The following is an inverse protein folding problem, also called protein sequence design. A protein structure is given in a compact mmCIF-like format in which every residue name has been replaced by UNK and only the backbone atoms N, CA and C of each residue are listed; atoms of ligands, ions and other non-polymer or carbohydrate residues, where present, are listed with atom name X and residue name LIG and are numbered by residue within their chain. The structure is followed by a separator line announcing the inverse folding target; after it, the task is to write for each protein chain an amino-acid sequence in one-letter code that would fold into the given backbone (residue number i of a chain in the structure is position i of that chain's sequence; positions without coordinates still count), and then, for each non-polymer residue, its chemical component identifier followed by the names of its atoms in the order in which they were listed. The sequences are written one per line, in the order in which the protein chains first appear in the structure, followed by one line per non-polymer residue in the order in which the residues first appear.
data_IF_718791914662
#
_entry.id   IF_718791914662
#
_cell.length_a   1.000
_cell.length_b   1.000
_cell.length_c   1.000
_cell.angle_alpha   90.00
_cell.angle_beta   90.00
_cell.angle_gamma   90.00
#
_symmetry.space_group_name_H-M   'P 1'
#
loop_
_entity.id
_entity.type
_entity.pdbx_description
1 polymer ?
#
# COMPACT_ATOMS: atom_id res chain seq x y z
N UNK A 1 -22.83 15.98 -1.28
CA UNK A 1 -22.24 16.47 0.27
C UNK A 1 -20.92 16.17 -0.36
N UNK A 2 -19.42 16.99 -0.09
CA UNK A 2 -18.19 16.19 -0.66
C UNK A 2 -18.07 15.61 0.63
N UNK A 3 -17.56 14.16 0.39
CA UNK A 3 -17.33 13.91 2.10
C UNK A 3 -15.94 13.85 2.44
N UNK A 4 -15.47 15.11 3.40
CA UNK A 4 -14.02 15.03 3.48
C UNK A 4 -13.93 13.83 3.95
N UNK A 5 -12.67 13.21 3.22
CA UNK A 5 -11.94 11.95 3.57
C UNK A 5 -10.76 12.61 4.64
N UNK A 6 -11.06 11.93 5.66
CA UNK A 6 -9.92 12.44 6.75
C UNK A 6 -8.89 11.31 6.31
N UNK A 7 -7.32 11.72 6.63
CA UNK A 7 -6.26 11.15 5.91
C UNK A 7 -5.91 10.16 6.36
N UNK A 8 -6.74 9.72 7.62
CA UNK A 8 -6.43 8.65 8.43
C UNK A 8 -8.11 6.95 7.80
N UNK A 9 -8.58 8.17 7.17
CA UNK A 9 -9.77 7.15 6.42
C UNK A 9 -9.36 5.79 6.01
N UNK A 10 -9.91 4.75 6.35
CA UNK A 10 -9.38 3.54 5.31
C UNK A 10 -9.18 3.13 4.42
N UNK A 11 -8.21 2.77 3.61
CA UNK A 11 -8.40 2.74 2.19
C UNK A 11 -9.69 2.06 1.65
N UNK A 12 -10.55 3.03 0.76
CA UNK A 12 -11.41 2.74 -0.09
C UNK A 12 -11.55 1.78 -0.93
N UNK A 13 -12.57 1.56 -1.84
CA UNK A 13 -12.74 0.33 -2.24
C UNK A 13 -11.78 0.19 -3.90
N UNK A 14 -11.68 1.38 -4.31
CA UNK A 14 -11.47 2.33 -5.19
C UNK A 14 -9.85 2.43 -5.24
N UNK A 15 -9.41 2.75 -4.01
CA UNK A 15 -8.18 2.82 -3.64
C UNK A 15 -7.47 1.35 -3.68
N UNK A 16 -8.10 0.29 -2.83
CA UNK A 16 -7.78 -0.98 -2.97
C UNK A 16 -7.08 -1.63 -4.31
N UNK A 17 -8.47 -1.74 -5.28
CA UNK A 17 -7.92 -1.79 -6.83
C UNK A 17 -6.75 -0.88 -7.23
N UNK A 18 -6.34 0.06 -7.52
CA UNK A 18 -5.57 0.78 -7.87
C UNK A 18 -4.15 0.78 -7.36
N UNK A 19 -4.06 0.19 -5.63
CA UNK A 19 -2.95 -0.45 -5.16
C UNK A 19 -2.29 -1.45 -5.63
N UNK A 20 -3.58 -2.50 -5.69
CA UNK A 20 -3.16 -4.15 -6.28
C UNK A 20 -2.63 -4.07 -7.25
N UNK A 21 -3.51 -3.06 -8.49
CA UNK A 21 -2.97 -3.27 -10.08
C UNK A 21 -1.53 -2.48 -9.66
N UNK A 22 -1.05 -1.63 -9.28
CA UNK A 22 0.12 -0.83 -9.27
C UNK A 22 1.22 -1.22 -8.54
N UNK A 23 0.83 -2.50 -7.49
CA UNK A 23 1.83 -3.24 -7.08
C UNK A 23 2.37 -4.85 -8.09
N UNK A 24 1.06 -4.74 -8.60
CA UNK A 24 1.69 -6.19 -9.44
C UNK A 24 2.26 -5.97 -10.62
N UNK A 25 2.24 -4.33 -11.03
CA UNK A 25 3.02 -4.44 -12.31
C UNK A 25 4.41 -4.04 -11.49
N UNK A 26 4.69 -3.16 -10.47
CA UNK A 26 5.98 -2.45 -10.01
C UNK A 26 6.27 -3.37 -9.58
N UNK A 27 6.21 -4.66 -8.61
CA UNK A 27 6.95 -5.67 -8.36
C UNK A 27 7.08 -6.41 -9.06
N UNK A 28 6.27 -7.04 -10.65
CA UNK A 28 5.93 -7.98 -11.00
C UNK A 28 5.55 -9.38 -10.66
N UNK A 29 4.19 -8.74 -9.78
CA UNK A 29 4.07 -9.94 -8.80
C UNK A 29 2.80 -11.06 -9.27
N UNK A 30 2.90 -11.98 -9.94
CA UNK A 30 2.45 -13.17 -10.67
C UNK A 30 1.32 -13.93 -9.81
N UNK A 31 1.17 -14.84 -10.02
CA UNK A 31 -0.62 -15.59 -9.73
C UNK A 31 -0.01 -16.54 -8.16
N UNK A 32 1.13 -16.15 -7.78
CA UNK A 32 1.14 -17.25 -6.54
C UNK A 32 1.75 -16.22 -5.53
N UNK A 33 1.84 -14.65 -6.04
CA UNK A 33 1.65 -14.01 -4.78
C UNK A 33 0.75 -13.21 -4.17
N UNK A 34 0.36 -13.96 -2.78
CA UNK A 34 -0.62 -13.80 -2.26
C UNK A 34 -0.49 -12.45 -1.17
N UNK A 35 -1.23 -11.41 -1.70
CA UNK A 35 -1.96 -10.52 -0.40
C UNK A 35 -2.39 -11.13 1.15
N UNK A 36 -1.64 -10.62 1.90
CA UNK A 36 -1.84 -11.04 3.19
C UNK A 36 -2.26 -10.52 3.74
N UNK A 37 -1.96 -8.99 3.67
CA UNK A 37 -2.16 -7.39 4.15
C UNK A 37 -2.24 -6.65 3.21
N UNK A 38 -3.07 -5.49 3.39
CA UNK A 38 -3.16 -4.26 2.41
C UNK A 38 -4.11 -3.34 3.49
N UNK A 39 -3.08 -2.15 3.60
CA UNK A 39 -3.74 -1.51 5.09
C UNK A 39 -3.11 -0.26 4.40
N UNK A 40 -3.75 1.21 5.22
CA UNK A 40 -3.25 2.66 4.89
C UNK A 40 -2.10 2.37 5.45
N UNK A 41 -1.06 3.36 4.84
CA UNK A 41 0.16 3.75 5.60
C UNK A 41 -0.13 5.03 5.71
N UNK A 42 -0.54 5.10 7.22
CA UNK A 42 -0.88 6.55 8.05
C UNK A 42 0.60 7.20 7.94
N UNK A 43 -0.08 8.50 7.73
CA UNK A 43 0.54 9.58 7.65
C UNK A 43 1.75 9.89 9.15
N UNK A 44 2.71 10.52 9.39
CA UNK A 44 2.79 10.69 10.75
C UNK A 44 2.37 11.66 11.31
N UNK A 45 2.05 11.73 12.25
CA UNK A 45 2.03 13.21 13.47
C UNK A 45 2.15 14.65 12.78
N UNK A 46 3.13 15.00 12.42
CA UNK A 46 3.46 16.11 11.75
C UNK A 46 2.73 16.58 10.14
N UNK A 47 3.32 15.17 9.63
CA UNK A 47 2.70 15.51 8.39
C UNK A 47 0.86 15.64 8.61
N UNK A 48 0.36 15.69 9.63
CA UNK A 48 -1.51 15.42 9.73
C UNK A 48 -1.59 16.54 10.50
N UNK A 49 -0.30 17.50 11.12
CA UNK A 49 -1.04 18.67 11.62
C UNK A 49 -0.24 19.75 10.11
N UNK A 50 0.17 19.25 9.38
CA UNK A 50 0.13 20.12 8.41
C UNK A 50 -0.87 20.62 7.51
N UNK A 51 -0.89 21.49 6.73
CA UNK A 51 -2.28 21.80 5.92
C UNK A 51 -1.98 21.41 4.39
N UNK A 52 -0.90 20.60 4.34
CA UNK A 52 -0.26 20.15 3.00
C UNK A 52 -1.31 19.20 2.56
N UNK A 53 -1.25 19.04 0.80
CA UNK A 53 -1.77 17.79 0.67
C UNK A 53 -1.24 16.01 1.02
N UNK A 54 -1.63 15.14 1.65
CA UNK A 54 -1.25 14.29 1.79
C UNK A 54 -1.70 13.03 0.17
N UNK A 55 -0.11 12.52 -0.52
CA UNK A 55 -0.48 11.79 -0.84
C UNK A 55 -0.73 10.25 -0.09
N UNK A 56 -2.01 9.30 -0.56
CA UNK A 56 -2.35 8.28 0.36
C UNK A 56 -1.36 7.00 -0.31
N UNK A 57 -0.83 6.28 0.11
CA UNK A 57 0.00 5.02 0.11
C UNK A 57 -0.66 3.97 1.33
N UNK A 58 -0.47 2.88 0.58
CA UNK A 58 -0.76 2.27 1.00
C UNK A 58 0.57 0.73 1.74
N UNK A 59 0.30 0.10 2.97
CA UNK A 59 1.35 -0.88 2.93
C UNK A 59 0.91 -2.24 2.75
N UNK A 60 2.13 -3.13 2.16
CA UNK A 60 1.23 -4.48 1.12
C UNK A 60 1.90 -5.47 1.89
N UNK A 61 1.68 -6.42 2.65
CA UNK A 61 2.39 -7.42 2.94
C UNK A 61 1.71 -8.77 1.97
N UNK A 62 2.94 -9.40 1.59
CA UNK A 62 2.60 -10.70 0.64
C UNK A 62 3.32 -11.85 1.17
N UNK A 63 2.47 -12.83 0.39
CA UNK A 63 3.07 -14.24 0.62
C UNK A 63 3.41 -14.68 -0.74
N UNK A 64 4.77 -14.97 -0.71
CA UNK A 64 5.32 -15.67 -1.95
C UNK A 64 5.31 -17.32 -1.82
N UNK A 65 3.66 -17.82 -2.46
CA UNK A 65 3.78 -19.19 -2.46
C UNK A 65 4.97 -20.38 -2.66
N UNK A 66 5.53 -20.10 -4.09
CA UNK A 66 6.80 -20.99 -4.94
C UNK A 66 7.75 -20.89 -3.85
N UNK A 67 8.09 -19.75 -3.37
CA UNK A 67 9.92 -19.76 -2.15
C UNK A 67 9.12 -19.58 -1.11
N UNK A 68 8.21 -19.60 -0.67
CA UNK A 68 7.76 -19.65 0.91
C UNK A 68 7.90 -17.95 1.50
N UNK A 69 8.32 -16.87 0.55
CA UNK A 69 9.43 -15.77 1.09
C UNK A 69 8.20 -15.00 1.45
N UNK A 70 7.46 -14.11 2.55
CA UNK A 70 7.02 -12.85 2.84
C UNK A 70 7.61 -11.45 2.70
N UNK A 71 7.41 -10.75 1.76
CA UNK A 71 7.28 -9.76 1.30
C UNK A 71 6.79 -8.24 2.03
N UNK A 72 7.42 -6.99 2.12
CA UNK A 72 6.54 -5.93 2.35
C UNK A 72 7.08 -4.86 1.68
N UNK A 73 6.02 -3.86 1.26
CA UNK A 73 6.57 -2.99 0.57
C UNK A 73 5.25 -1.66 0.70
N UNK A 74 6.01 -0.51 0.85
CA UNK A 74 4.95 0.77 0.94
C UNK A 74 4.37 1.27 -0.88
N UNK A 75 3.65 1.77 -1.49
CA UNK A 75 3.14 2.07 -2.58
C UNK A 75 1.82 3.04 -2.68
N UNK A 76 2.18 4.62 -3.00
CA UNK A 76 1.34 5.34 -3.78
C UNK A 76 -0.05 4.65 -4.33
N UNK A 77 -1.11 5.76 -3.68
CA UNK A 77 -2.13 5.49 -4.73
C UNK A 77 -2.00 6.17 -6.25
N UNK A 78 -1.01 6.70 -6.80
CA UNK A 78 -0.52 6.97 -8.02
C UNK A 78 0.35 5.85 -8.35
N UNK A 79 0.90 5.00 -7.67
CA UNK A 79 1.58 3.74 -8.12
C UNK A 79 3.20 3.62 -8.19
N UNK A 80 3.07 5.17 -7.38
CA UNK A 80 5.18 5.08 -6.54
C UNK A 80 5.42 4.63 -5.73
N UNK A 81 6.71 3.71 -6.12
CA UNK A 81 7.30 2.44 -5.06
C UNK A 81 8.10 3.55 -4.02
N UNK A 82 7.71 3.43 -2.66
CA UNK A 82 8.23 3.90 -1.28
C UNK A 82 9.22 2.69 -0.62
N UNK A 83 8.63 1.25 -0.63
CA UNK A 83 9.66 0.73 -0.57
C UNK A 83 9.61 -0.68 -1.14
N UNK A 84 10.62 -1.67 -0.93
CA UNK A 84 9.53 -3.16 -1.29
C UNK A 84 10.64 -3.83 -0.82
N UNK A 85 10.91 -4.83 0.26
CA UNK A 85 11.85 -5.92 0.67
C UNK A 85 11.03 -7.00 1.18
N UNK A 86 12.02 -8.13 1.01
CA UNK A 86 11.90 -9.68 1.89
C UNK A 86 12.03 -9.97 3.08
N UNK A 87 11.33 -10.15 3.70
CA UNK A 87 11.24 -10.08 5.16
C UNK A 87 11.44 -11.54 5.41
N UNK A 88 12.89 -11.55 6.36
CA UNK A 88 13.64 -13.05 6.62
C UNK A 88 12.66 -13.62 7.63
N UNK A 89 12.76 -14.91 7.79
CA UNK A 89 12.09 -16.11 8.70
C UNK A 89 13.35 -16.28 10.01
#
# INVERSE_FOLDING_TARGET
MSMFLHPLDPLSHAEQELIVAHARKAWNLGPHHIFAMLQLQEATKAELASSEALERSARVTMWNRKSAIVTEGVITTSGAVLSYQEIPG
#
